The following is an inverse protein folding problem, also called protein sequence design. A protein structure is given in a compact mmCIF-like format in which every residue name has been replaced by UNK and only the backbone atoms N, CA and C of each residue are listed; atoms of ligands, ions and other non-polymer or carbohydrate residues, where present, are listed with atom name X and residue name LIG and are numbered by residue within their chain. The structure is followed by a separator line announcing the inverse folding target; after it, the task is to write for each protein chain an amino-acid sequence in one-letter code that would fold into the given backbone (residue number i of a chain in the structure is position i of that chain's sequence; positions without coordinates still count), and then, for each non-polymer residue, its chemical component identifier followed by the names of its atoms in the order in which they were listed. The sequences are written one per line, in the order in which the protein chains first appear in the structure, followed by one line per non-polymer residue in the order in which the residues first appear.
data_IF_732005792835
#
_entry.id   IF_732005792835
#
_cell.length_a   1.000
_cell.length_b   1.000
_cell.length_c   1.000
_cell.angle_alpha   90.00
_cell.angle_beta   90.00
_cell.angle_gamma   90.00
#
_symmetry.space_group_name_H-M   'P 1'
#
loop_
_entity.id
_entity.type
_entity.pdbx_description
1 polymer ?
#
# COMPACT_ATOMS: atom_id res chain seq x y z
N UNK A 1 15.61 -7.69 -39.19
CA UNK A 1 16.86 -7.52 -37.87
C UNK A 1 15.95 -7.64 -36.59
N UNK A 2 16.02 -8.93 -36.47
CA UNK A 2 14.84 -9.80 -35.28
C UNK A 2 15.30 -8.54 -33.77
N UNK A 3 13.91 -7.92 -33.30
CA UNK A 3 14.24 -7.42 -32.10
C UNK A 3 13.76 -8.67 -30.79
N UNK A 4 14.31 -8.90 -29.90
CA UNK A 4 14.44 -9.97 -28.86
C UNK A 4 13.18 -9.06 -27.97
N UNK A 5 12.32 -9.73 -28.05
CA UNK A 5 11.09 -9.43 -26.86
C UNK A 5 11.70 -10.30 -25.62
N UNK A 6 12.12 -8.96 -24.52
CA UNK A 6 12.53 -9.43 -22.89
C UNK A 6 11.03 -9.06 -22.20
N UNK A 7 10.45 -10.68 -22.28
CA UNK A 7 9.84 -10.26 -20.54
C UNK A 7 10.62 -10.24 -19.74
N UNK A 8 9.76 -9.23 -18.89
CA UNK A 8 10.52 -9.02 -17.19
C UNK A 8 9.39 -9.11 -16.52
N UNK A 9 9.70 -10.72 -16.14
CA UNK A 9 8.89 -11.39 -14.76
C UNK A 9 9.11 -10.48 -13.59
N UNK A 10 7.98 -9.91 -12.84
CA UNK A 10 8.27 -8.91 -11.25
C UNK A 10 8.09 -9.47 -9.91
N UNK A 11 8.16 -11.43 -10.33
CA UNK A 11 7.58 -12.10 -9.17
C UNK A 11 8.70 -12.38 -8.02
N UNK A 12 9.24 -11.59 -8.01
CA UNK A 12 10.64 -12.21 -7.19
C UNK A 12 10.77 -11.36 -6.24
N UNK A 13 9.81 -11.03 -4.76
CA UNK A 13 9.98 -10.54 -4.25
C UNK A 13 8.74 -10.75 -3.15
N UNK A 14 8.48 -11.64 -2.89
CA UNK A 14 7.48 -11.92 -1.86
C UNK A 14 8.05 -13.23 -0.96
N UNK A 15 8.34 -12.88 0.46
CA UNK A 15 8.11 -13.68 1.39
C UNK A 15 7.42 -14.21 2.00
N UNK A 16 7.44 -15.80 2.21
CA UNK A 16 6.73 -16.99 2.39
C UNK A 16 6.27 -16.43 4.13
N UNK A 17 5.31 -16.52 4.99
CA UNK A 17 4.86 -16.59 6.12
C UNK A 17 3.96 -17.62 6.42
N UNK A 18 4.39 -18.28 7.12
CA UNK A 18 2.77 -19.75 6.95
C UNK A 18 1.77 -18.98 8.13
N UNK A 19 0.50 -19.17 7.94
CA UNK A 19 -0.54 -19.14 8.74
C UNK A 19 -1.01 -20.15 9.66
N UNK A 20 -0.95 -19.79 10.81
CA UNK A 20 -1.90 -20.92 11.73
C UNK A 20 -2.38 -20.18 12.94
N UNK A 21 -4.03 -20.47 12.77
CA UNK A 21 -5.18 -20.06 13.77
C UNK A 21 -5.90 -21.22 13.68
N UNK A 22 -5.92 -22.06 14.59
CA UNK A 22 -6.69 -23.11 14.83
C UNK A 22 -8.01 -22.76 16.01
N UNK A 23 -8.92 -23.22 15.58
CA UNK A 23 -10.29 -22.93 16.56
C UNK A 23 -9.88 -23.57 17.92
N UNK A 24 -11.16 -22.63 18.90
CA UNK A 24 -11.89 -23.20 19.83
C UNK A 24 -13.00 -22.32 20.16
N UNK A 25 -13.90 -22.72 20.36
CA UNK A 25 -15.39 -22.08 20.37
C UNK A 25 -16.28 -23.00 21.35
N UNK A 26 -16.95 -22.36 22.47
CA UNK A 26 -17.73 -22.93 23.76
C UNK A 26 -18.33 -22.24 24.17
N UNK A 27 -19.76 -21.59 23.73
CA UNK A 27 -20.66 -21.45 24.97
C UNK A 27 -21.10 -21.84 26.10
N UNK A 28 -21.37 -21.06 27.23
CA UNK A 28 -22.33 -21.68 28.25
C UNK A 28 -23.54 -20.46 28.49
N UNK A 29 -24.62 -21.06 29.13
CA UNK A 29 -25.70 -20.43 29.09
C UNK A 29 -26.41 -20.26 30.65
N UNK A 30 -26.34 -19.16 30.99
CA UNK A 30 -26.54 -18.61 32.36
C UNK A 30 -28.46 -17.81 32.56
N UNK A 31 -28.93 -18.13 33.31
CA UNK A 31 -30.62 -17.72 33.37
C UNK A 31 -31.03 -16.84 34.30
N UNK A 32 -32.00 -16.02 33.82
CA UNK A 32 -32.66 -14.82 34.43
C UNK A 32 -33.12 -14.82 35.47
N UNK A 33 -32.85 -13.82 36.43
CA UNK A 33 -33.86 -13.32 37.92
C UNK A 33 -34.05 -11.66 37.71
N UNK A 34 -35.59 -11.93 37.62
CA UNK A 34 -36.04 -10.66 37.99
C UNK A 34 -35.98 -10.11 39.75
N UNK A 35 -35.68 -9.06 39.92
CA UNK A 35 -35.67 -8.43 41.03
C UNK A 35 -36.22 -6.65 40.73
N UNK A 36 -37.35 -6.58 41.24
CA UNK A 36 -38.27 -4.87 41.07
C UNK A 36 -36.92 -4.05 42.32
N UNK A 37 -36.81 -2.74 41.75
CA UNK A 37 -36.89 -1.71 42.90
C UNK A 37 -37.12 -0.46 41.97
N UNK A 38 -38.03 0.21 42.84
CA UNK A 38 -38.43 1.90 41.99
C UNK A 38 -37.64 3.11 42.63
N UNK A 39 -37.73 3.79 42.00
CA UNK A 39 -37.11 5.21 41.88
C UNK A 39 -36.54 5.97 43.43
N UNK A 40 -35.50 6.69 42.97
CA UNK A 40 -34.98 8.07 43.58
C UNK A 40 -33.94 9.08 42.32
N UNK A 41 -34.35 10.24 42.42
CA UNK A 41 -33.88 11.34 40.99
C UNK A 41 -32.11 11.58 41.92
N UNK A 42 -31.54 11.87 41.02
CA UNK A 42 -30.73 13.28 40.81
C UNK A 42 -29.27 12.57 41.58
N UNK A 43 -27.99 12.48 41.49
CA UNK A 43 -26.56 12.82 40.86
C UNK A 43 -26.36 12.83 39.57
N UNK A 44 -25.74 14.39 39.72
CA UNK A 44 -24.76 14.52 37.98
C UNK A 44 -23.60 14.20 38.46
N UNK A 45 -23.09 13.06 38.18
CA UNK A 45 -21.44 13.06 37.98
C UNK A 45 -20.98 12.85 36.95
N UNK A 46 -20.35 14.32 36.91
CA UNK A 46 -19.29 14.50 36.43
C UNK A 46 -18.13 13.18 36.17
N UNK A 47 -17.96 13.14 35.21
CA UNK A 47 -16.94 12.36 34.51
C UNK A 47 -17.31 12.00 32.64
N UNK A 48 -15.83 12.07 32.47
CA UNK A 48 -15.23 12.05 31.41
C UNK A 48 -15.58 11.21 30.43
N UNK A 49 -15.95 11.34 29.25
CA UNK A 49 -15.99 10.50 27.95
C UNK A 49 -14.70 9.87 27.54
N UNK A 50 -13.99 8.78 28.14
CA UNK A 50 -12.89 8.39 27.69
C UNK A 50 -12.69 8.25 26.01
N UNK A 51 -11.92 9.14 25.63
CA UNK A 51 -10.88 8.56 24.03
C UNK A 51 -10.32 7.65 24.71
N UNK A 52 -10.41 6.15 23.61
CA UNK A 52 -9.86 5.12 24.09
C UNK A 52 -8.66 5.51 24.06
N UNK A 53 -7.93 5.16 25.30
CA UNK A 53 -6.08 4.98 25.73
C UNK A 53 -5.94 3.84 24.49
N UNK A 54 -6.82 3.02 23.99
CA UNK A 54 -6.08 1.93 23.18
C UNK A 54 -5.68 2.20 21.54
N UNK A 55 -6.06 3.65 20.93
CA UNK A 55 -5.26 4.04 19.52
C UNK A 55 -4.22 4.87 20.25
N UNK A 56 -3.85 5.34 21.26
CA UNK A 56 -2.77 6.03 21.69
C UNK A 56 -1.36 5.54 21.92
N UNK A 57 -1.54 4.51 22.55
CA UNK A 57 -0.37 3.12 22.73
C UNK A 57 0.33 2.51 20.88
N UNK A 58 -0.42 2.63 20.35
CA UNK A 58 -0.38 1.92 19.27
C UNK A 58 0.68 2.48 18.24
N UNK A 59 0.47 4.24 18.07
CA UNK A 59 1.33 4.89 17.41
C UNK A 59 2.66 5.73 18.70
N UNK A 60 2.89 4.56 19.25
CA UNK A 60 4.43 4.96 20.42
C UNK A 60 5.57 4.27 19.83
N UNK A 61 6.24 5.30 19.72
CA UNK A 61 8.01 4.75 19.30
C UNK A 61 8.20 3.41 19.74
N UNK A 62 8.67 2.66 19.04
CA UNK A 62 9.49 1.22 18.94
C UNK A 62 10.73 1.47 19.95
N UNK A 63 10.60 0.51 21.64
CA UNK A 63 12.05 0.60 21.90
C UNK A 63 12.86 0.28 20.93
N UNK A 64 12.97 -0.75 19.82
CA UNK A 64 13.94 -1.01 18.42
C UNK A 64 14.52 -0.13 17.46
N UNK A 65 13.99 1.06 17.47
CA UNK A 65 14.40 1.98 16.75
C UNK A 65 15.71 2.97 17.98
N UNK A 66 16.55 3.13 17.33
CA UNK A 66 17.78 3.84 17.14
C UNK A 66 17.21 5.29 17.74
N UNK A 67 17.92 5.75 18.58
CA UNK A 67 17.50 7.22 19.19
C UNK A 67 17.51 8.35 18.08
N UNK A 68 16.66 9.61 17.52
CA UNK A 68 16.72 10.59 16.86
C UNK A 68 15.55 10.56 15.90
N UNK A 69 15.55 11.74 15.31
CA UNK A 69 14.34 11.86 14.66
C UNK A 69 13.52 11.05 14.08
N UNK A 70 14.20 10.12 12.77
CA UNK A 70 13.47 9.14 12.80
C UNK A 70 13.01 8.04 13.61
N UNK A 71 11.63 7.57 13.32
CA UNK A 71 11.33 6.53 14.00
C UNK A 71 10.05 5.34 13.65
N UNK A 72 9.75 4.13 13.75
CA UNK A 72 8.71 3.29 13.70
C UNK A 72 8.29 2.99 14.89
N UNK A 73 6.04 3.06 15.02
CA UNK A 73 5.56 2.85 15.56
C UNK A 73 5.36 1.02 15.61
N UNK A 74 4.35 0.72 16.39
CA UNK A 74 3.69 -0.42 16.83
C UNK A 74 2.38 -0.58 15.61
N UNK A 75 1.95 0.19 14.77
CA UNK A 75 1.13 -0.10 13.83
C UNK A 75 2.00 -0.60 12.51
N UNK A 76 2.70 -1.16 12.74
CA UNK A 76 3.94 -1.41 11.48
C UNK A 76 3.63 -3.04 11.11
N UNK A 77 3.39 -3.32 9.87
CA UNK A 77 2.38 -4.68 9.47
C UNK A 77 3.68 -5.35 8.63
N UNK A 78 5.19 -4.93 8.89
CA UNK A 78 6.37 -5.69 8.28
C UNK A 78 6.70 -6.03 6.94
N UNK A 79 5.38 -5.04 5.76
CA UNK A 79 5.63 -4.73 4.41
C UNK A 79 6.79 -4.97 3.65
N UNK A 80 7.86 -4.36 4.56
CA UNK A 80 8.94 -4.26 3.90
C UNK A 80 9.84 -2.92 3.13
N UNK A 81 8.56 -2.45 2.66
CA UNK A 81 8.76 -1.34 1.80
C UNK A 81 9.47 0.17 2.18
N UNK A 82 10.01 0.42 3.44
CA UNK A 82 11.21 1.15 3.74
C UNK A 82 12.11 0.82 3.66
N UNK A 83 12.68 -0.96 3.92
CA UNK A 83 14.17 -1.34 3.83
C UNK A 83 14.73 -1.49 2.70
N UNK A 84 13.52 -1.63 1.95
CA UNK A 84 13.97 -1.81 0.17
C UNK A 84 14.14 -0.36 -0.09
N UNK A 85 13.60 0.86 0.24
CA UNK A 85 13.31 2.48 -0.31
C UNK A 85 14.55 2.85 0.52
N UNK A 86 14.79 2.48 1.76
CA UNK A 86 15.86 3.26 2.19
C UNK A 86 16.44 2.66 3.07
N UNK A 87 17.46 1.33 2.64
CA UNK A 87 18.00 0.14 3.44
C UNK A 87 19.21 1.09 4.03
N UNK A 88 19.57 1.97 3.69
CA UNK A 88 20.88 2.80 5.17
C UNK A 88 20.23 2.98 6.34
N UNK A 89 18.59 3.19 6.58
CA UNK A 89 17.98 3.84 7.51
C UNK A 89 17.14 2.75 8.40
N UNK A 90 16.38 1.66 7.38
CA UNK A 90 15.83 0.90 8.16
C UNK A 90 16.03 -0.65 7.86
N UNK A 91 15.84 -1.11 9.17
CA UNK A 91 16.32 -2.87 9.14
C UNK A 91 14.92 -3.32 10.04
N UNK A 92 14.84 -4.71 9.80
CA UNK A 92 13.73 -5.44 10.03
C UNK A 92 13.97 -6.29 11.69
N UNK A 93 13.62 -5.88 12.72
CA UNK A 93 13.95 -6.47 14.06
C UNK A 93 12.60 -7.18 14.79
N UNK A 94 12.73 -8.14 15.00
CA UNK A 94 11.39 -8.82 14.97
C UNK A 94 10.57 -9.36 13.72
N UNK A 95 9.44 -9.22 14.17
CA UNK A 95 8.54 -8.63 12.95
C UNK A 95 7.49 -7.72 12.39
N UNK A 96 8.54 -6.49 12.76
CA UNK A 96 8.65 -5.19 11.94
C UNK A 96 9.59 -4.52 12.00
N UNK A 97 9.21 -3.31 10.74
CA UNK A 97 10.74 -2.57 10.51
C UNK A 97 10.66 -1.48 11.89
N UNK A 98 12.63 -1.35 12.11
CA UNK A 98 12.69 -0.32 12.93
C UNK A 98 14.08 0.53 12.20
N UNK A 99 13.82 1.72 12.48
CA UNK A 99 15.15 2.91 12.22
C UNK A 99 16.58 1.85 13.10
N UNK A 100 17.06 1.37 12.39
CA UNK A 100 18.61 1.01 12.67
C UNK A 100 19.86 2.00 12.89
N UNK A 101 19.49 3.04 12.07
CA UNK A 101 21.00 4.64 11.77
C UNK A 101 19.71 5.29 11.39
N UNK A 102 19.87 6.84 11.61
CA UNK A 102 19.53 7.68 11.39
C UNK A 102 20.37 7.74 10.19
N UNK A 103 19.18 9.36 9.23
CA UNK A 103 19.59 9.65 8.10
C UNK A 103 21.09 10.46 8.09
N UNK A 104 22.04 10.28 7.62
CA UNK A 104 23.38 10.82 7.90
C UNK A 104 23.84 11.94 6.80
N UNK A 105 23.17 11.82 5.92
CA UNK A 105 23.33 13.12 4.46
C UNK A 105 21.62 13.26 4.09
N UNK A 106 21.72 13.59 2.66
CA UNK A 106 20.54 14.67 2.22
C UNK A 106 19.73 13.43 1.92
N UNK A 107 20.65 12.56 0.74
CA UNK A 107 20.14 11.66 0.23
C UNK A 107 19.76 10.22 1.22
N UNK A 108 20.03 10.06 1.84
CA UNK A 108 19.22 9.26 2.95
C UNK A 108 18.38 9.42 3.55
N UNK A 109 18.31 10.89 3.87
CA UNK A 109 17.04 11.75 4.52
C UNK A 109 16.04 11.59 3.47
N UNK A 110 16.17 12.58 2.24
CA UNK A 110 14.88 12.19 0.96
C UNK A 110 14.28 10.47 0.74
N UNK A 111 15.29 9.57 0.69
CA UNK A 111 14.78 8.01 0.91
C UNK A 111 14.16 7.77 1.63
N UNK A 112 14.12 8.52 3.22
CA UNK A 112 13.72 8.05 4.21
C UNK A 112 12.41 8.81 4.59
N UNK A 113 12.14 10.05 3.82
CA UNK A 113 10.99 10.59 3.29
C UNK A 113 9.76 10.08 2.45
N UNK A 114 10.70 9.27 1.37
CA UNK A 114 10.07 8.43 0.45
C UNK A 114 9.56 7.18 0.90
N UNK A 115 10.06 7.03 2.05
CA UNK A 115 10.00 5.59 2.50
C UNK A 115 8.60 5.98 3.55
N UNK A 116 8.27 6.87 4.38
CA UNK A 116 7.55 7.53 5.02
C UNK A 116 6.36 7.83 4.08
N UNK A 117 6.57 8.41 3.14
CA UNK A 117 5.15 8.51 2.85
C UNK A 117 4.18 7.74 1.62
N UNK A 118 5.43 5.95 1.46
CA UNK A 118 4.86 5.18 0.90
C UNK A 118 4.76 4.45 2.11
N UNK A 119 4.86 4.42 3.03
CA UNK A 119 4.37 3.35 4.39
C UNK A 119 3.38 3.02 4.43
N UNK A 120 2.19 2.24 4.08
CA UNK A 120 0.64 1.82 4.02
C UNK A 120 -0.25 2.19 4.83
N UNK A 121 0.79 1.70 6.84
CA UNK A 121 -0.01 1.67 7.48
C UNK A 121 0.47 3.32 8.13
N UNK A 122 1.40 4.48 7.51
CA UNK A 122 2.01 5.77 7.84
C UNK A 122 2.54 5.43 9.68
N UNK A 123 3.41 4.35 9.69
CA UNK A 123 3.66 4.14 10.72
C UNK A 123 5.58 4.59 10.85
N UNK A 124 6.01 5.36 10.23
CA UNK A 124 7.38 6.37 10.01
C UNK A 124 6.98 7.26 10.35
N UNK A 125 7.77 7.95 10.99
CA UNK A 125 7.46 9.33 11.84
C UNK A 125 8.58 9.97 11.83
N UNK A 126 8.48 11.35 12.07
CA UNK A 126 9.47 12.35 12.10
C UNK A 126 8.82 13.13 13.77
N UNK A 127 10.35 13.15 14.71
CA UNK A 127 9.82 13.96 15.60
C UNK A 127 9.71 15.65 15.54
N UNK A 128 10.35 16.01 14.69
CA UNK A 128 10.54 17.54 13.54
C UNK A 128 9.67 17.44 12.86
N UNK A 129 8.81 18.74 12.72
CA UNK A 129 7.32 18.99 11.50
C UNK A 129 8.79 19.30 10.62
N UNK A 130 8.41 18.48 9.26
CA UNK A 130 9.51 18.32 8.17
C UNK A 130 9.03 18.95 6.99
N UNK A 131 9.53 20.32 6.94
CA UNK A 131 9.29 21.22 5.48
C UNK A 131 9.55 20.25 4.41
N UNK A 132 11.02 19.63 4.47
CA UNK A 132 11.51 19.03 3.36
C UNK A 132 10.31 17.48 2.76
N UNK A 133 9.71 17.09 3.60
CA UNK A 133 8.74 16.13 3.11
C UNK A 133 7.75 17.15 2.03
N UNK A 134 7.79 18.30 1.82
CA UNK A 134 6.93 18.83 0.01
C UNK A 134 8.12 18.53 -0.93
N UNK A 135 9.31 18.68 -0.25
CA UNK A 135 10.33 17.81 -1.64
C UNK A 135 9.87 16.57 -1.57
N UNK A 136 10.42 15.76 -0.92
CA UNK A 136 10.08 13.99 -1.32
C UNK A 136 8.61 14.11 -2.00
N UNK A 137 7.65 14.74 -1.32
CA UNK A 137 6.71 14.58 -2.43
C UNK A 137 6.80 14.83 -3.83
N UNK A 138 7.43 15.71 -4.14
CA UNK A 138 7.47 16.18 -5.50
C UNK A 138 8.17 15.31 -6.09
N UNK A 139 9.36 14.44 -5.53
CA UNK A 139 9.95 13.33 -6.52
C UNK A 139 9.25 12.19 -7.00
N UNK A 140 7.75 12.36 -6.73
CA UNK A 140 6.93 10.91 -6.68
C UNK A 140 6.24 10.92 -8.28
N UNK A 141 5.57 10.51 -9.33
CA UNK A 141 6.18 8.82 -9.50
C UNK A 141 8.07 8.65 -9.25
N UNK A 142 8.41 7.96 -8.90
CA UNK A 142 10.41 7.84 -8.61
C UNK A 142 10.74 7.10 -9.65
N UNK A 143 11.80 7.01 -10.60
CA UNK A 143 11.80 6.55 -11.90
C UNK A 143 12.69 5.13 -11.13
N UNK A 144 12.24 4.16 -11.40
CA UNK A 144 13.01 2.80 -10.86
C UNK A 144 14.37 2.73 -11.37
N UNK A 145 14.74 2.91 -12.75
CA UNK A 145 15.94 2.84 -13.27
C UNK A 145 16.04 3.52 -14.87
N UNK A 146 16.29 4.73 -14.63
CA UNK A 146 16.19 5.51 -16.20
C UNK A 146 17.10 4.24 -17.29
N UNK A 147 17.80 3.75 -16.67
CA UNK A 147 18.83 3.30 -18.31
C UNK A 147 18.30 2.02 -18.38
N UNK A 148 17.87 1.15 -17.52
CA UNK A 148 16.95 -0.13 -18.19
C UNK A 148 15.59 -0.15 -18.32
N UNK A 149 15.41 0.47 -17.66
CA UNK A 149 13.48 0.83 -17.20
C UNK A 149 13.17 1.82 -17.46
N UNK A 150 13.50 2.66 -18.76
CA UNK A 150 12.97 4.15 -18.82
C UNK A 150 11.90 3.88 -19.17
N UNK A 151 11.14 4.89 -18.57
CA UNK A 151 9.80 5.64 -18.28
C UNK A 151 8.83 4.56 -17.41
N UNK A 152 9.72 3.65 -16.47
CA UNK A 152 8.59 3.02 -15.79
C UNK A 152 9.17 3.54 -14.40
N UNK A 153 8.05 3.88 -13.39
CA UNK A 153 7.96 4.59 -12.28
C UNK A 153 7.60 3.87 -11.05
N UNK A 154 8.10 4.09 -9.90
CA UNK A 154 7.37 3.27 -8.66
C UNK A 154 6.47 5.10 -7.95
N UNK A 155 5.03 4.58 -7.96
CA UNK A 155 4.20 5.26 -7.66
C UNK A 155 4.63 5.87 -6.08
N UNK A 156 4.91 4.95 -5.19
CA UNK A 156 4.96 4.87 -3.57
C UNK A 156 3.52 4.94 -2.88
N UNK A 157 3.63 5.79 -1.97
CA UNK A 157 1.72 5.89 -1.83
C UNK A 157 1.23 4.83 -1.66
N UNK A 158 1.70 3.47 -0.42
CA UNK A 158 1.38 2.28 -0.72
C UNK A 158 -0.35 2.59 0.83
N UNK A 159 -0.91 1.68 -0.03
CA UNK A 159 -2.22 1.05 0.84
C UNK A 159 -2.03 -0.03 1.92
N UNK A 160 -2.91 0.42 2.88
CA UNK A 160 -2.99 -0.80 4.14
C UNK A 160 -4.18 -1.23 3.45
N UNK A 161 -5.18 -1.10 2.54
CA UNK A 161 -5.47 -1.97 1.86
C UNK A 161 -5.29 -3.00 1.05
N UNK A 162 -4.10 -3.05 0.23
CA UNK A 162 -3.21 -4.01 -0.15
C UNK A 162 -2.01 -4.43 0.43
N UNK A 163 -2.06 -4.00 1.56
CA UNK A 163 -1.13 -4.84 3.17
C UNK A 163 0.43 -4.25 2.19
N UNK A 164 0.60 -3.15 1.72
CA UNK A 164 1.37 -2.07 1.14
C UNK A 164 2.42 -3.04 -0.29
N UNK A 165 1.12 -3.78 -1.06
CA UNK A 165 2.14 -3.69 -2.47
C UNK A 165 2.40 -2.46 -3.17
N UNK A 166 3.29 -2.94 -4.19
CA UNK A 166 3.86 -1.60 -5.11
C UNK A 166 3.20 -1.34 -6.26
N UNK A 167 2.92 -0.43 -6.84
CA UNK A 167 2.12 0.17 -7.73
C UNK A 167 3.12 0.93 -8.78
N UNK A 168 3.01 0.70 -9.56
CA UNK A 168 4.39 1.84 -10.85
C UNK A 168 2.83 2.03 -12.01
N UNK A 169 3.50 3.31 -12.61
CA UNK A 169 3.13 4.15 -14.03
C UNK A 169 4.12 3.86 -14.91
N UNK A 170 4.07 3.20 -16.40
CA UNK A 170 4.48 3.03 -17.27
C UNK A 170 4.24 4.37 -18.27
N UNK A 171 4.91 4.82 -18.32
CA UNK A 171 4.57 6.25 -19.65
C UNK A 171 4.93 5.75 -20.65
N UNK A 172 4.00 5.85 -21.73
CA UNK A 172 4.00 5.58 -23.18
C UNK A 172 2.93 6.13 -24.12
N UNK A 173 3.62 6.66 -25.27
CA UNK A 173 2.81 6.99 -26.29
C UNK A 173 1.89 6.86 -26.94
N UNK A 174 1.31 5.57 -26.77
CA UNK A 174 -0.40 5.52 -26.50
C UNK A 174 -1.37 5.63 -25.33
N UNK A 175 -0.86 6.16 -24.89
CA UNK A 175 -1.65 6.53 -23.38
C UNK A 175 -0.82 5.53 -21.88
N UNK A 176 -0.59 6.10 -20.44
CA UNK A 176 0.48 5.62 -19.87
C UNK A 176 -0.54 4.46 -19.35
N UNK A 177 -0.09 3.37 -18.71
CA UNK A 177 -0.49 2.18 -17.93
C UNK A 177 -0.14 2.71 -16.32
N UNK A 178 -1.35 2.56 -15.47
CA UNK A 178 -0.95 2.28 -13.96
C UNK A 178 -1.19 0.91 -13.54
N UNK A 179 -0.27 0.33 -12.87
CA UNK A 179 0.02 -1.06 -12.34
C UNK A 179 -0.49 -0.81 -11.11
N UNK A 180 -1.53 -1.66 -10.54
CA UNK A 180 -1.94 -1.42 -9.18
C UNK A 180 -2.80 -0.33 -8.83
N UNK A 181 -3.08 0.09 -7.44
CA UNK A 181 -3.55 1.15 -6.98
C UNK A 181 -3.17 1.55 -5.84
N UNK A 182 -1.89 2.66 -6.03
CA UNK A 182 -1.40 3.51 -5.10
C UNK A 182 -2.69 4.03 -4.18
N UNK A 183 -2.70 4.08 -2.91
CA UNK A 183 -4.01 4.87 -2.05
C UNK A 183 -3.55 6.99 -2.98
N UNK A 184 -5.09 6.83 -3.00
CA UNK A 184 -5.19 8.10 -4.08
C UNK A 184 -4.26 9.87 -3.21
N UNK A 185 -3.86 10.26 -3.82
CA UNK A 185 -3.84 11.33 -3.18
C UNK A 185 -3.86 12.63 -4.54
N UNK A 186 -4.07 14.11 -4.25
CA UNK A 186 -4.35 14.91 -5.53
C UNK A 186 -3.30 15.45 -5.64
N UNK A 187 -1.70 14.75 -4.65
CA UNK A 187 -0.22 15.77 -5.15
C UNK A 187 0.10 14.58 -6.67
N UNK A 188 0.03 13.25 -6.28
CA UNK A 188 0.15 12.22 -7.15
C UNK A 188 -0.53 12.27 -8.01
N UNK A 189 -1.90 12.60 -8.26
CA UNK A 189 -2.41 12.67 -9.07
C UNK A 189 -2.22 13.87 -10.29
N UNK A 190 -1.90 14.46 -10.09
CA UNK A 190 -1.41 15.90 -10.55
C UNK A 190 -0.27 15.57 -11.52
N UNK A 191 0.82 14.81 -10.32
CA UNK A 191 2.21 14.51 -11.45
C UNK A 191 1.91 13.42 -12.19
N UNK A 192 1.11 12.54 -12.10
CA UNK A 192 1.03 11.52 -12.97
C UNK A 192 0.12 12.22 -14.45
N UNK A 193 -1.08 13.82 -14.13
CA UNK A 193 -1.57 14.06 -15.46
C UNK A 193 -0.40 15.18 -16.21
N UNK A 194 0.63 15.65 -15.37
CA UNK A 194 1.44 16.02 -15.76
C UNK A 194 2.46 15.43 -16.91
N UNK A 195 2.61 14.19 -16.50
CA UNK A 195 2.68 12.78 -17.30
C UNK A 195 1.67 12.25 -18.17
N UNK A 196 0.94 13.07 -18.55
CA UNK A 196 -0.03 12.98 -19.52
C UNK A 196 -0.88 11.82 -19.11
N UNK A 197 -1.23 12.04 -17.84
CA UNK A 197 -2.48 10.62 -17.14
C UNK A 197 -2.27 9.30 -17.26
N UNK A 198 -3.43 8.80 -17.00
CA UNK A 198 -3.61 7.70 -17.38
C UNK A 198 -4.67 6.41 -18.23
N UNK A 199 -4.38 5.76 -19.18
CA UNK A 199 -5.27 5.47 -20.06
C UNK A 199 -6.04 4.12 -19.87
N UNK A 200 -5.16 3.27 -19.17
CA UNK A 200 -5.30 1.89 -18.54
C UNK A 200 -4.75 1.82 -17.30
N UNK A 201 -5.45 1.52 -16.23
CA UNK A 201 -5.47 0.72 -15.06
C UNK A 201 -5.04 -0.70 -15.17
N UNK A 202 -4.29 -1.30 -15.04
CA UNK A 202 -4.03 -3.00 -14.83
C UNK A 202 -3.84 -3.65 -13.69
N UNK A 203 -4.80 -3.90 -12.91
CA UNK A 203 -5.12 -4.85 -11.19
C UNK A 203 -4.72 -6.38 -11.56
N UNK A 204 -3.41 -6.61 -10.69
CA UNK A 204 -3.02 -7.64 -10.90
C UNK A 204 -3.71 -8.71 -10.31
N UNK A 205 -4.58 -8.42 -9.32
CA UNK A 205 -5.29 -9.55 -9.13
C UNK A 205 -5.93 -8.78 -7.29
N UNK A 206 -6.95 -9.42 -7.15
CA UNK A 206 -8.52 -8.70 -6.36
C UNK A 206 -7.73 -7.93 -5.04
N UNK A 207 -6.93 -8.17 -4.47
CA UNK A 207 -6.36 -7.74 -3.30
C UNK A 207 -5.61 -6.28 -3.20
N UNK A 208 -5.10 -5.96 -4.46
CA UNK A 208 -4.50 -5.04 -4.88
C UNK A 208 -4.84 -3.74 -5.61
N UNK A 209 -6.27 -3.47 -4.93
CA UNK A 209 -7.04 -2.77 -5.54
C UNK A 209 -7.15 -1.65 -5.47
N UNK A 210 -6.97 -1.24 -3.72
CA UNK A 210 -7.27 -0.06 -3.49
C UNK A 210 -8.16 0.80 -3.20
N UNK A 211 -7.71 2.17 -4.26
CA UNK A 211 -8.28 3.48 -4.27
C UNK A 211 -8.71 3.04 -5.69
N UNK A 212 -8.52 2.33 -6.41
CA UNK A 212 -8.69 2.17 -8.02
C UNK A 212 -9.91 3.04 -7.99
N UNK A 213 -11.31 2.75 -8.01
CA UNK A 213 -12.01 3.86 -8.28
C UNK A 213 -12.30 5.47 -8.52
N UNK A 214 -11.29 5.87 -7.12
CA UNK A 214 -10.85 7.36 -7.55
C UNK A 214 -9.95 7.69 -8.51
N UNK A 215 -8.99 6.30 -9.10
CA UNK A 215 -7.94 6.95 -10.04
C UNK A 215 -8.29 6.74 -11.33
N UNK A 216 -9.51 6.24 -11.49
CA UNK A 216 -10.53 5.89 -12.86
C UNK A 216 -11.67 6.69 -12.50
N UNK A 217 -12.33 7.40 -11.99
CA UNK A 217 -12.58 8.98 -11.57
C UNK A 217 -11.70 9.81 -12.16
N UNK A 218 -10.79 10.14 -11.50
CA UNK A 218 -9.87 10.84 -12.20
C UNK A 218 -9.12 11.31 -13.32
N UNK A 219 -9.13 10.03 -13.89
CA UNK A 219 -8.36 9.63 -14.89
C UNK A 219 -9.19 9.50 -16.48
N UNK A 220 -10.42 8.84 -15.58
CA UNK A 220 -11.66 8.12 -17.10
C UNK A 220 -10.80 6.78 -17.60
N UNK A 221 -9.59 6.21 -16.96
CA UNK A 221 -8.91 4.95 -17.66
C UNK A 221 -9.79 3.69 -17.64
N UNK A 222 -9.50 3.03 -18.38
CA UNK A 222 -10.42 1.90 -18.65
C UNK A 222 -9.41 0.55 -17.38
N UNK A 223 -9.86 -0.04 -16.39
CA UNK A 223 -9.46 -0.31 -14.96
C UNK A 223 -9.80 -2.07 -16.01
N UNK A 224 -8.37 -3.12 -16.03
CA UNK A 224 -8.54 -3.95 -16.10
C UNK A 224 -8.50 -4.80 -14.89
N UNK A 225 -8.71 -5.97 -15.00
CA UNK A 225 -8.94 -7.33 -13.86
C UNK A 225 -9.43 -8.36 -14.63
N UNK A 226 -8.61 -10.02 -14.44
CA UNK A 226 -8.92 -10.98 -14.44
C UNK A 226 -9.85 -11.11 -14.42
N UNK A 227 -10.98 -11.67 -14.50
CA UNK A 227 -12.59 -12.45 -13.82
C UNK A 227 -13.07 -13.09 -13.02
N UNK A 228 -11.43 -14.07 -12.61
CA UNK A 228 -11.15 -14.80 -11.68
C UNK A 228 -11.40 -14.32 -10.37
N UNK A 229 -10.29 -12.61 -10.16
CA UNK A 229 -10.33 -11.84 -9.53
C UNK A 229 -11.33 -11.03 -9.25
N UNK A 230 -12.57 -11.23 -10.10
CA UNK A 230 -13.64 -10.06 -10.07
C UNK A 230 -14.45 -9.94 -8.96
N UNK A 231 -14.77 -8.75 -8.07
CA UNK A 231 -15.58 -9.37 -6.57
C UNK A 231 -16.38 -7.84 -6.99
N UNK A 232 -17.30 -7.71 -5.46
CA UNK A 232 -18.57 -6.96 -5.52
C UNK A 232 -17.82 -5.62 -6.04
N UNK A 233 -16.88 -5.47 -5.77
CA UNK A 233 -15.93 -3.49 -5.44
C UNK A 233 -15.56 -3.88 -6.67
N UNK A 234 -15.47 -4.53 -7.65
CA UNK A 234 -14.20 -5.10 -9.37
C UNK A 234 -15.33 -5.03 -9.57
N UNK A 235 -17.21 -5.44 -9.94
CA UNK A 235 -17.78 -5.71 -10.83
C UNK A 235 -17.91 -4.75 -12.09
N UNK A 236 -17.53 -3.40 -11.44
CA UNK A 236 -17.67 -2.46 -12.79
C UNK A 236 -16.26 -2.42 -13.50
N UNK A 237 -15.36 -2.80 -13.65
CA UNK A 237 -14.74 -2.83 -14.24
C UNK A 237 -14.64 -2.90 -15.65
N UNK A 238 -14.28 -1.90 -16.61
CA UNK A 238 -14.36 -1.68 -18.00
C UNK A 238 -14.10 -3.00 -18.61
N UNK A 239 -12.65 -3.55 -18.28
CA UNK A 239 -12.25 -4.96 -19.19
C UNK A 239 -12.05 -5.94 -17.97
N UNK A 240 -12.73 -7.35 -18.47
CA UNK A 240 -12.20 -8.44 -17.64
C UNK A 240 -11.74 -9.22 -18.39
N UNK A 241 -10.73 -9.59 -17.95
CA UNK A 241 -9.58 -10.72 -18.90
C UNK A 241 -10.46 -12.48 -18.78
N UNK A 242 -10.58 -13.23 -19.64
CA UNK A 242 -10.64 -14.75 -18.99
C UNK A 242 -9.79 -16.08 -19.93
N UNK A 243 -9.87 -16.52 -19.72
CA UNK A 243 -8.94 -17.89 -20.35
C UNK A 243 -7.00 -17.89 -19.43
N UNK A 244 -6.56 -18.29 -19.95
CA UNK A 244 -5.22 -18.35 -19.39
C UNK A 244 -4.25 -16.82 -19.89
N UNK A 245 -4.57 -16.21 -21.26
CA UNK A 245 -3.63 -15.33 -22.01
C UNK A 245 -2.77 -16.19 -23.11
N UNK A 246 -1.72 -15.22 -23.24
CA UNK A 246 -1.86 -13.87 -22.67
C UNK A 246 -2.24 -13.05 -23.56
N UNK A 247 -2.74 -11.78 -22.94
CA UNK A 247 -3.64 -10.52 -23.79
C UNK A 247 -2.40 -9.55 -23.91
N UNK A 248 -3.12 -8.30 -24.98
CA UNK A 248 -2.24 -7.46 -24.63
C UNK A 248 -2.72 -6.35 -24.71
N UNK A 249 -2.06 -5.14 -24.60
CA UNK A 249 -2.39 -3.90 -24.55
C UNK A 249 -1.75 -2.89 -25.61
N UNK A 250 -2.27 -2.82 -26.46
CA UNK A 250 -2.04 -2.33 -27.79
C UNK A 250 -0.78 -3.30 -28.31
N UNK A 251 0.28 -2.70 -28.79
CA UNK A 251 1.45 -3.59 -29.34
C UNK A 251 2.69 -3.89 -28.95
N UNK A 252 2.59 -3.38 -27.59
CA UNK A 252 3.71 -3.29 -26.85
C UNK A 252 3.81 -3.96 -25.54
N UNK A 253 3.27 -4.03 -25.05
CA UNK A 253 2.54 -4.78 -23.67
C UNK A 253 1.83 -6.22 -23.81
N UNK A 254 2.63 -7.27 -23.17
CA UNK A 254 1.94 -8.54 -23.22
C UNK A 254 1.44 -8.96 -21.57
N UNK A 255 0.51 -9.17 -21.48
CA UNK A 255 0.19 -9.47 -19.96
C UNK A 255 0.03 -11.21 -20.04
N UNK A 256 0.94 -11.25 -18.74
CA UNK A 256 0.60 -13.25 -18.76
C UNK A 256 0.31 -13.28 -17.75
N UNK A 257 -0.35 -14.53 -17.69
CA UNK A 257 -1.34 -15.23 -16.32
C UNK A 257 -0.17 -16.26 -15.69
N UNK A 258 -0.32 -15.71 -14.77
CA UNK A 258 0.76 -16.68 -13.60
C UNK A 258 -0.16 -17.17 -12.30
N UNK A 259 -0.72 -17.98 -12.40
CA UNK A 259 -1.34 -18.14 -11.01
C UNK A 259 -0.75 -18.95 -10.19
N UNK A 260 -0.91 -18.01 -8.64
CA UNK A 260 0.04 -18.35 -7.77
C UNK A 260 -0.87 -17.90 -6.53
N UNK A 261 -0.08 -17.17 -5.61
CA UNK A 261 -0.86 -17.63 -3.92
C UNK A 261 -2.60 -17.32 -3.69
N UNK A 262 -2.71 -16.87 -4.76
CA UNK A 262 -4.57 -16.59 -5.34
C UNK A 262 -3.92 -17.56 -6.40
N UNK A 263 -5.28 -18.41 -7.00
CA UNK A 263 -5.76 -18.97 -7.76
C UNK A 263 -5.34 -18.38 -9.35
N UNK A 264 -5.40 -17.18 -9.26
CA UNK A 264 -5.45 -16.42 -10.59
C UNK A 264 -4.00 -15.10 -9.68
N UNK A 265 -3.06 -14.98 -10.59
CA UNK A 265 -2.00 -14.16 -9.96
C UNK A 265 -1.48 -13.19 -11.27
N UNK A 266 -0.88 -12.43 -11.44
CA UNK A 266 0.10 -12.11 -13.24
C UNK A 266 1.49 -11.43 -13.21
#
# INVERSE_FOLDING_TARGET
MVMANKAISLTSFTSAFPSSFDKLNKSSKGVQKNLRVSTIPQVKAAQSQAESDTGRWARQRRPQNVDGDFFVDHTCIDCDTCRWMAPQVFTRVGEMSAVYNQPTCKEDRLQALQALLSCPTSSIHTEISTSDILEAQKTFPIPIDEKKLPGVYHCGYHSSKSYGASSYLIVHSDGNILIDSPRFTERLAHKIEEMGGVRYMFLTHKDDVADHGKWAKRFHCDRILHYGDVEAGTADVETKLDGSGPWWLGQDFMLIHTPGQTEVSY
#
